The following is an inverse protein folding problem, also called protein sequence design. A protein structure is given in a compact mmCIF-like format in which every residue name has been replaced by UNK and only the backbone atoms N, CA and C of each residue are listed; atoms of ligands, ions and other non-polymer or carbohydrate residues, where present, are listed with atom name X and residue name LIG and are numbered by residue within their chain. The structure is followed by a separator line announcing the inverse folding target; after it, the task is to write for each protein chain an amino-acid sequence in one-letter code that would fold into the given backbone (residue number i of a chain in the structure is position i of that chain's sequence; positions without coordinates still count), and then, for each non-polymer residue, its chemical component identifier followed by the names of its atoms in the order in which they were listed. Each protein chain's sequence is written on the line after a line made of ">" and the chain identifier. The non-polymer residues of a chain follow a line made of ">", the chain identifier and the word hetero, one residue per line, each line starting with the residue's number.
data_IF_621146525611
#
_entry.id   IF_621146525611
#
_cell.length_a   1.000
_cell.length_b   1.000
_cell.length_c   1.000
_cell.angle_alpha   90.00
_cell.angle_beta   90.00
_cell.angle_gamma   90.00
#
_symmetry.space_group_name_H-M   'P 1'
#
loop_
_entity.id
_entity.type
_entity.pdbx_description
1 polymer ?
#
# COMPACT_ATOMS: atom_id res chain seq x y z
N UNK A 1 -31.28 61.76 -36.45
CA UNK A 1 -29.38 61.61 -36.43
C UNK A 1 -28.58 61.65 -35.04
N UNK A 2 -28.72 59.97 -34.30
CA UNK A 2 -28.39 59.64 -33.47
C UNK A 2 -27.21 58.72 -33.30
N UNK A 3 -25.89 59.16 -33.07
CA UNK A 3 -24.57 58.97 -31.78
C UNK A 3 -24.50 57.16 -32.02
N UNK A 4 -22.99 57.32 -32.90
CA UNK A 4 -22.19 56.12 -32.46
C UNK A 4 -21.60 56.07 -31.55
N UNK A 5 -21.40 55.49 -30.63
CA UNK A 5 -20.50 54.68 -30.42
C UNK A 5 -20.03 53.83 -28.75
N UNK A 6 -19.51 52.73 -28.94
CA UNK A 6 -19.03 51.86 -27.94
C UNK A 6 -19.52 50.97 -27.26
N UNK A 7 -19.94 49.81 -27.18
CA UNK A 7 -19.49 49.03 -26.24
C UNK A 7 -18.92 47.45 -26.89
N UNK A 8 -17.90 47.44 -27.53
CA UNK A 8 -17.01 45.83 -27.65
C UNK A 8 -17.24 45.51 -25.82
N UNK A 9 -18.35 44.51 -25.48
CA UNK A 9 -18.11 43.59 -24.32
C UNK A 9 -19.35 42.00 -24.94
N UNK A 10 -18.71 41.60 -26.02
CA UNK A 10 -19.20 40.20 -25.86
C UNK A 10 -18.14 39.01 -25.53
N UNK A 11 -17.56 39.66 -24.51
CA UNK A 11 -16.52 38.63 -23.67
C UNK A 11 -16.90 37.54 -23.62
N UNK A 12 -16.14 36.21 -24.40
CA UNK A 12 -15.84 34.95 -23.72
C UNK A 12 -17.71 34.02 -23.09
N UNK A 13 -18.17 34.13 -24.62
CA UNK A 13 -19.59 32.87 -23.70
C UNK A 13 -18.54 31.25 -23.60
N UNK A 14 -17.82 31.31 -21.99
CA UNK A 14 -17.95 30.37 -21.04
C UNK A 14 -17.72 28.92 -22.07
N UNK A 15 -16.37 29.10 -22.15
CA UNK A 15 -15.49 27.45 -22.66
C UNK A 15 -15.75 27.07 -20.96
N UNK A 16 -17.00 26.21 -20.57
CA UNK A 16 -17.45 25.17 -19.63
C UNK A 16 -16.40 24.09 -20.00
N UNK A 17 -14.97 24.43 -19.86
CA UNK A 17 -13.80 23.01 -19.77
C UNK A 17 -14.82 22.09 -18.58
N UNK A 18 -15.27 21.40 -18.76
CA UNK A 18 -16.02 20.29 -17.93
C UNK A 18 -14.38 20.24 -17.07
N UNK A 19 -14.06 20.51 -16.16
CA UNK A 19 -13.14 19.12 -15.67
C UNK A 19 -13.19 17.75 -15.07
N UNK A 20 -13.72 16.96 -16.27
CA UNK A 20 -13.65 15.96 -16.01
C UNK A 20 -12.09 15.42 -15.08
N UNK A 21 -12.83 15.34 -13.64
CA UNK A 21 -11.56 14.64 -13.04
C UNK A 21 -11.75 13.67 -13.69
N UNK A 22 -10.60 12.98 -14.69
CA UNK A 22 -9.93 11.75 -15.14
C UNK A 22 -9.42 11.26 -13.99
N UNK A 23 -10.55 10.36 -12.97
CA UNK A 23 -10.33 9.59 -11.94
C UNK A 23 -9.16 8.63 -12.64
N UNK A 24 -7.97 8.85 -12.41
CA UNK A 24 -7.63 7.86 -13.26
C UNK A 24 -7.71 6.40 -12.75
N UNK A 25 -7.10 5.61 -14.18
CA UNK A 25 -7.59 3.93 -13.02
C UNK A 25 -6.38 3.09 -13.66
N UNK A 26 -5.89 2.10 -12.68
CA UNK A 26 -4.75 1.29 -12.10
C UNK A 26 -4.97 0.41 -13.57
N UNK A 27 -3.88 0.80 -14.42
CA UNK A 27 -4.02 -0.07 -15.54
C UNK A 27 -3.35 -1.78 -15.54
N UNK A 28 -4.15 -2.71 -16.51
CA UNK A 28 -3.95 -4.16 -16.24
C UNK A 28 -3.15 -4.46 -15.76
N UNK A 29 -1.65 -4.25 -15.61
CA UNK A 29 -0.39 -4.39 -16.27
C UNK A 29 0.10 -3.40 -14.61
N UNK A 30 -0.32 -2.91 -13.79
CA UNK A 30 -0.47 -2.66 -12.28
C UNK A 30 -1.09 -3.34 -12.01
N UNK A 31 -2.15 -3.81 -12.06
CA UNK A 31 -2.98 -5.23 -11.25
C UNK A 31 -2.33 -6.45 -11.17
N UNK A 32 -1.85 -6.81 -12.23
CA UNK A 32 -1.12 -8.08 -12.63
C UNK A 32 0.25 -7.91 -11.81
N UNK A 33 1.07 -6.87 -11.88
CA UNK A 33 1.98 -6.84 -10.83
C UNK A 33 1.79 -7.22 -9.66
N UNK A 34 0.64 -6.70 -9.39
CA UNK A 34 0.30 -6.59 -7.66
C UNK A 34 -0.33 -8.46 -7.54
N UNK A 35 -0.67 -8.97 -8.13
CA UNK A 35 -1.05 -10.14 -8.32
C UNK A 35 -0.02 -11.07 -8.66
N UNK A 36 0.80 -11.01 -9.25
CA UNK A 36 2.84 -11.23 -9.00
C UNK A 36 3.36 -11.46 -7.82
N UNK A 37 3.27 -10.13 -6.93
CA UNK A 37 4.14 -9.60 -5.63
C UNK A 37 3.53 -10.84 -4.88
N UNK A 38 2.10 -10.81 -4.79
CA UNK A 38 1.11 -11.38 -4.27
C UNK A 38 1.79 -13.09 -4.06
N UNK A 39 1.56 -13.50 -5.43
CA UNK A 39 2.26 -14.51 -5.19
C UNK A 39 3.30 -15.31 -4.99
N UNK A 40 4.16 -14.72 -5.84
CA UNK A 40 5.89 -14.57 -4.92
C UNK A 40 6.05 -14.40 -3.44
N UNK A 41 5.29 -12.97 -3.17
CA UNK A 41 4.99 -13.62 -0.98
C UNK A 41 4.31 -14.52 -0.87
N UNK A 42 3.74 -15.21 -1.03
CA UNK A 42 3.22 -16.76 -0.72
C UNK A 42 3.80 -17.72 -1.21
N UNK A 43 4.64 -17.57 -1.82
CA UNK A 43 5.71 -18.91 -2.30
C UNK A 43 6.51 -18.70 -1.27
N UNK A 44 7.29 -17.14 -1.27
CA UNK A 44 8.49 -17.10 0.07
C UNK A 44 8.08 -17.37 1.31
N UNK A 45 7.06 -17.32 1.74
CA UNK A 45 6.52 -17.84 2.98
C UNK A 45 6.64 -19.25 3.13
N UNK A 46 6.20 -19.66 2.24
CA UNK A 46 5.80 -21.26 1.90
C UNK A 46 7.50 -21.80 1.91
N UNK A 47 7.91 -21.17 1.16
CA UNK A 47 9.90 -21.94 0.91
C UNK A 47 11.09 -21.28 1.95
N UNK A 48 9.95 -20.21 2.98
CA UNK A 48 11.21 -19.99 3.95
C UNK A 48 12.30 -19.05 3.26
N UNK A 49 11.87 -18.44 2.52
CA UNK A 49 12.55 -17.47 1.45
C UNK A 49 12.17 -16.39 2.31
N UNK A 50 12.45 -15.69 3.37
CA UNK A 50 11.94 -14.40 4.02
C UNK A 50 12.75 -12.77 3.49
N UNK A 51 13.85 -13.54 2.70
CA UNK A 51 14.93 -12.40 2.08
C UNK A 51 13.77 -11.45 1.08
N UNK A 52 12.80 -12.18 0.46
CA UNK A 52 11.96 -11.65 -0.82
C UNK A 52 11.58 -10.69 -0.32
N UNK A 53 10.45 -10.81 1.46
CA UNK A 53 10.23 -10.42 1.80
C UNK A 53 10.43 -9.01 2.89
N UNK A 54 11.59 -9.55 3.21
CA UNK A 54 12.06 -7.92 3.58
C UNK A 54 12.71 -7.14 2.62
N UNK A 55 12.78 -7.62 1.56
CA UNK A 55 13.47 -6.64 0.32
C UNK A 55 12.38 -5.73 -0.58
N UNK A 56 11.31 -6.53 -0.22
CA UNK A 56 10.10 -6.08 -1.22
C UNK A 56 9.53 -4.35 0.08
N UNK A 57 9.74 -4.37 1.01
CA UNK A 57 9.65 -2.99 2.03
C UNK A 57 10.32 -1.94 1.20
N UNK A 58 10.06 -0.48 1.09
CA UNK A 58 10.46 0.43 0.25
C UNK A 58 11.68 0.94 0.82
N UNK A 59 12.47 1.16 -0.10
CA UNK A 59 13.84 2.10 0.45
C UNK A 59 13.81 3.11 1.21
N UNK A 60 12.47 4.01 0.69
CA UNK A 60 12.52 5.54 1.63
C UNK A 60 12.58 5.16 2.78
N UNK A 61 11.39 3.89 2.86
CA UNK A 61 10.80 4.11 4.47
C UNK A 61 12.33 3.33 5.33
N UNK A 62 13.37 2.25 4.58
CA UNK A 62 14.12 1.88 5.30
C UNK A 62 15.28 2.85 5.60
N UNK A 63 15.77 3.88 4.59
CA UNK A 63 16.49 4.62 5.03
C UNK A 63 15.73 5.94 5.73
N UNK A 64 14.78 6.52 5.86
CA UNK A 64 14.19 7.58 7.11
C UNK A 64 14.13 6.59 8.13
N UNK A 65 13.87 5.28 8.15
CA UNK A 65 14.15 4.75 9.94
C UNK A 65 15.54 4.87 10.22
N UNK A 66 16.31 4.58 9.54
CA UNK A 66 18.09 4.35 9.47
C UNK A 66 18.27 5.82 10.04
N UNK A 67 18.18 6.79 9.19
CA UNK A 67 18.17 7.79 9.70
C UNK A 67 17.73 8.46 11.25
N UNK A 68 16.66 8.06 11.66
CA UNK A 68 15.90 8.37 12.70
C UNK A 68 16.71 7.67 13.83
N UNK A 69 16.72 6.03 13.80
CA UNK A 69 17.15 5.70 14.31
C UNK A 69 18.74 5.53 14.42
N UNK A 70 19.64 6.02 13.96
CA UNK A 70 20.97 6.24 13.91
C UNK A 70 21.59 4.94 14.40
N UNK A 71 21.10 4.09 12.69
CA UNK A 71 21.51 3.02 12.24
C UNK A 71 21.84 2.81 11.17
N UNK A 72 21.96 1.64 10.15
CA UNK A 72 22.17 1.78 8.59
C UNK A 72 20.92 0.75 8.49
N UNK A 73 20.66 0.96 7.35
CA UNK A 73 19.29 0.47 5.91
C UNK A 73 19.75 -1.39 6.71
N UNK A 74 21.02 -1.49 6.29
CA UNK A 74 21.63 -2.95 6.20
C UNK A 74 21.09 -3.75 7.26
N UNK A 75 21.19 -3.12 8.82
CA UNK A 75 20.64 -3.49 9.92
C UNK A 75 19.57 -3.43 9.94
N UNK A 76 18.89 -2.63 9.22
CA UNK A 76 17.50 -2.86 9.55
C UNK A 76 16.79 -3.76 8.64
N UNK A 77 17.46 -4.09 7.58
CA UNK A 77 17.01 -5.40 6.72
C UNK A 77 16.90 -6.30 7.36
N UNK A 78 18.35 -6.77 7.52
CA UNK A 78 18.82 -7.88 8.66
C UNK A 78 18.00 -8.02 9.99
N UNK A 79 17.35 -7.18 10.71
CA UNK A 79 16.65 -7.35 11.75
C UNK A 79 15.05 -7.65 11.41
N UNK A 80 14.47 -7.01 10.42
CA UNK A 80 13.14 -7.66 9.63
C UNK A 80 13.53 -9.20 9.29
N UNK A 81 14.48 -9.54 8.56
CA UNK A 81 14.00 -10.46 8.28
C UNK A 81 15.02 -11.52 9.16
N UNK A 82 15.11 -11.81 10.40
CA UNK A 82 15.43 -11.88 11.45
C UNK A 82 14.09 -12.08 11.90
N UNK A 83 13.53 -10.60 12.18
CA UNK A 83 11.83 -11.05 12.81
C UNK A 83 10.78 -11.93 12.23
N UNK A 84 10.96 -12.01 10.81
CA UNK A 84 10.38 -12.57 9.68
C UNK A 84 10.46 -13.88 10.36
N UNK A 85 11.53 -14.47 10.29
CA UNK A 85 12.16 -15.91 10.35
C UNK A 85 11.72 -16.42 11.78
N UNK A 86 11.54 -15.33 12.77
CA UNK A 86 11.57 -15.83 13.76
C UNK A 86 9.87 -16.26 14.62
N UNK A 87 9.28 -15.16 13.44
CA UNK A 87 7.37 -15.16 13.21
C UNK A 87 6.72 -16.16 12.85
N UNK A 88 7.71 -16.78 12.10
CA UNK A 88 7.25 -17.66 11.27
C UNK A 88 7.51 -19.35 11.58
N UNK A 89 8.82 -19.11 12.45
CA UNK A 89 9.66 -20.94 12.65
C UNK A 89 8.27 -21.62 13.14
N UNK A 90 7.30 -20.83 13.59
CA UNK A 90 6.38 -22.21 14.62
C UNK A 90 5.21 -22.75 13.82
N UNK A 91 4.74 -21.70 12.75
CA UNK A 91 3.66 -21.47 11.90
C UNK A 91 3.54 -22.77 10.96
N UNK A 92 2.54 -23.33 11.38
CA UNK A 92 1.84 -24.95 10.57
C UNK A 92 2.13 -24.37 9.18
N UNK A 93 2.67 -24.92 8.08
CA UNK A 93 2.37 -25.19 6.96
C UNK A 93 1.22 -24.86 6.09
N UNK A 94 1.35 -23.47 5.39
CA UNK A 94 -0.25 -22.54 4.74
C UNK A 94 -0.62 -21.86 5.44
N UNK A 95 -0.36 -21.82 6.81
CA UNK A 95 -0.67 -21.18 8.06
C UNK A 95 -0.75 -19.31 7.25
N UNK A 96 0.06 -18.95 6.88
CA UNK A 96 -0.11 -17.29 5.96
C UNK A 96 -0.48 -17.56 5.08
N UNK A 97 -1.26 -16.84 4.21
CA UNK A 97 -1.83 -17.09 2.83
C UNK A 97 -2.22 -14.96 3.07
N UNK A 98 -1.75 -14.35 1.83
CA UNK A 98 -2.32 -13.38 1.21
C UNK A 98 -3.11 -14.00 -0.24
N UNK A 99 -4.53 -12.92 -0.33
CA UNK A 99 -5.50 -13.71 -1.36
C UNK A 99 -5.15 -13.08 -2.51
N UNK A 100 -4.64 -13.28 -3.46
CA UNK A 100 -4.20 -12.76 -5.14
C UNK A 100 -5.75 -12.55 -5.78
N UNK A 101 -6.65 -13.07 -5.31
CA UNK A 101 -8.33 -13.10 -6.11
C UNK A 101 -9.01 -12.18 -5.69
N UNK A 102 -9.40 -11.34 -4.91
CA UNK A 102 -9.62 -10.68 -4.03
C UNK A 102 -8.73 -9.40 -3.35
N UNK A 103 -7.87 -8.48 -4.22
CA UNK A 103 -7.38 -7.52 -4.05
C UNK A 103 -8.66 -6.68 -4.41
N UNK A 104 -8.60 -5.46 -2.82
CA UNK A 104 -9.34 -4.30 -3.02
C UNK A 104 -8.49 -2.85 -3.20
N UNK A 105 -8.82 -2.66 -4.64
CA UNK A 105 -7.78 -1.75 -5.33
C UNK A 105 -8.55 -0.44 -5.16
N UNK A 106 -8.30 0.82 -3.98
CA UNK A 106 -9.04 1.74 -3.70
C UNK A 106 -7.91 3.29 -4.16
N UNK A 107 -8.19 4.36 -4.05
CA UNK A 107 -7.52 5.73 -4.33
C UNK A 107 -7.95 6.47 -3.69
N UNK A 108 -7.06 7.23 -2.60
CA UNK A 108 -7.35 8.47 -2.08
C UNK A 108 -8.39 9.98 -2.65
N UNK A 109 -8.21 10.31 -1.65
CA UNK A 109 -9.13 11.82 -2.49
C UNK A 109 -7.75 12.55 -2.71
N UNK A 110 -6.67 12.70 -3.30
CA UNK A 110 -5.58 13.21 -3.41
C UNK A 110 -4.95 12.26 -4.67
N UNK A 111 -6.01 11.12 -5.02
CA UNK A 111 -5.71 10.03 -6.33
C UNK A 111 -4.56 9.49 -6.15
N UNK A 112 -3.98 8.85 -5.21
CA UNK A 112 -2.68 8.06 -5.09
C UNK A 112 -3.81 6.69 -4.19
N UNK A 113 -3.07 6.07 -5.53
CA UNK A 113 -3.56 4.19 -5.25
C UNK A 113 -2.76 3.40 -4.46
N UNK A 114 -3.71 2.34 -3.68
CA UNK A 114 -3.22 1.54 -2.88
C UNK A 114 -4.04 0.39 -3.43
N UNK A 115 -3.43 -0.82 -2.34
CA UNK A 115 -4.70 -1.71 -2.38
C UNK A 115 -4.88 -2.82 -0.98
N UNK A 116 -5.68 -3.23 -0.50
CA UNK A 116 -5.64 -4.15 0.61
C UNK A 116 -6.42 -5.75 0.16
N UNK A 117 -4.96 -6.35 0.50
CA UNK A 117 -4.81 -7.70 0.15
C UNK A 117 -5.73 -8.08 1.45
N UNK A 118 -6.22 -9.28 1.12
CA UNK A 118 -7.26 -10.01 2.51
C UNK A 118 -5.75 -10.95 2.83
N UNK A 119 -5.69 -11.18 4.02
CA UNK A 119 -4.49 -11.68 4.80
C UNK A 119 -5.27 -12.89 5.88
N UNK A 120 -5.00 -14.36 5.46
CA UNK A 120 -5.30 -15.17 6.87
C UNK A 120 -4.22 -15.68 7.13
N UNK A 121 -3.69 -15.62 8.54
CA UNK A 121 -2.79 -16.24 9.80
C UNK A 121 -3.86 -17.07 10.67
N UNK A 122 -3.33 -18.59 10.37
CA UNK A 122 -3.97 -19.71 11.23
C UNK A 122 -2.61 -20.16 11.83
N UNK A 123 -2.91 -19.97 13.04
CA UNK A 123 -2.34 -20.65 14.59
C UNK A 123 -2.79 -21.70 14.73
N UNK A 124 -2.41 -22.74 16.10
CA UNK A 124 -3.42 -23.90 16.43
C UNK A 124 -4.67 -23.16 17.02
N UNK A 125 -4.26 -22.11 17.82
CA UNK A 125 -6.06 -21.96 18.25
C UNK A 125 -6.59 -21.26 17.67
N UNK A 126 -6.34 -19.95 16.51
CA UNK A 126 -6.98 -19.42 16.29
C UNK A 126 -7.15 -18.83 14.66
N UNK A 127 -7.84 -18.53 13.86
CA UNK A 127 -7.78 -18.10 12.68
C UNK A 127 -8.06 -16.17 12.46
N UNK A 128 -7.20 -15.86 12.28
CA UNK A 128 -6.54 -14.39 12.07
C UNK A 128 -6.77 -13.80 10.53
N UNK A 129 -7.88 -13.26 10.42
CA UNK A 129 -8.21 -12.57 9.21
C UNK A 129 -7.83 -10.35 8.96
N UNK A 130 -6.83 -9.96 8.34
CA UNK A 130 -7.11 -8.62 8.49
C UNK A 130 -6.95 -8.17 6.98
N UNK A 131 -6.35 -6.79 6.53
CA UNK A 131 -6.06 -6.60 5.04
C UNK A 131 -4.13 -5.85 5.59
N UNK A 132 -3.85 -6.44 4.36
CA UNK A 132 -2.24 -5.84 3.76
C UNK A 132 -2.50 -4.98 3.30
N UNK A 133 -2.02 -3.87 3.99
CA UNK A 133 -2.06 -2.41 2.71
C UNK A 133 -0.46 -2.82 1.98
N UNK A 134 -1.05 -2.48 0.57
CA UNK A 134 0.33 -2.51 -0.76
C UNK A 134 -0.12 -1.21 -0.81
N UNK A 135 1.04 -0.34 -1.84
CA UNK A 135 1.43 0.88 -1.87
C UNK A 135 2.55 0.85 -3.06
N UNK A 136 1.90 1.85 -4.01
CA UNK A 136 2.91 2.30 -4.89
C UNK A 136 4.12 3.05 -4.27
N UNK A 137 5.31 2.79 -4.57
CA UNK A 137 6.38 3.59 -4.66
C UNK A 137 7.23 3.72 -5.56
N UNK A 138 7.48 4.54 -6.00
CA UNK A 138 8.73 5.03 -6.97
C UNK A 138 7.60 4.39 -8.53
N UNK A 139 8.64 2.96 -8.77
CA UNK A 139 7.75 2.35 -10.11
C UNK A 139 7.13 0.85 -10.06
N UNK A 140 6.88 0.92 -8.55
CA UNK A 140 6.70 -0.49 -7.87
C UNK A 140 5.75 -0.48 -7.15
N UNK A 141 4.78 -2.01 -6.57
CA UNK A 141 4.28 -2.09 -5.44
C UNK A 141 5.04 -2.86 -4.73
N UNK A 142 4.65 -2.38 -3.45
CA UNK A 142 5.04 -2.53 -1.94
C UNK A 142 4.36 -2.79 -0.45
N UNK A 143 4.48 -4.51 -0.38
CA UNK A 143 3.44 -4.51 0.93
C UNK A 143 4.55 -4.36 2.14
N UNK A 144 3.09 -3.25 2.97
CA UNK A 144 3.28 -2.66 4.06
C UNK A 144 2.60 -3.61 5.54
N UNK A 145 4.01 -3.76 6.14
CA UNK A 145 3.37 -4.79 7.20
C UNK A 145 3.11 -3.77 8.65
N UNK A 146 2.48 -4.22 9.33
CA UNK A 146 1.67 -3.28 10.63
C UNK A 146 0.99 -3.34 10.85
N UNK A 147 -0.42 -3.32 9.78
CA UNK A 147 -2.01 -3.08 9.47
C UNK A 147 -2.30 -1.87 9.81
N UNK A 148 -3.25 -1.47 11.02
CA UNK A 148 -3.38 -0.38 11.29
C UNK A 148 -2.59 1.05 11.90
N UNK A 149 -1.86 0.37 12.61
CA UNK A 149 -0.71 1.07 13.26
C UNK A 149 0.07 1.80 12.31
N UNK A 150 0.55 1.33 11.35
CA UNK A 150 1.48 1.53 10.37
C UNK A 150 0.97 3.05 9.82
N UNK A 151 -0.59 2.97 9.71
CA UNK A 151 -1.19 4.47 8.89
C UNK A 151 -1.70 4.70 9.73
N UNK A 152 -1.23 4.83 10.92
CA UNK A 152 -1.15 5.97 11.92
C UNK A 152 0.17 6.49 12.59
N UNK A 153 1.20 5.66 12.31
CA UNK A 153 2.55 6.08 12.31
C UNK A 153 2.30 7.45 11.86
N UNK A 154 3.13 8.77 12.38
CA UNK A 154 3.18 9.82 12.09
C UNK A 154 4.85 9.63 11.20
N UNK A 155 5.84 9.21 11.42
CA UNK A 155 6.90 9.10 10.55
C UNK A 155 6.41 8.61 9.38
N UNK A 156 5.15 7.18 9.08
CA UNK A 156 4.99 7.01 7.94
C UNK A 156 3.98 7.46 7.35
N UNK A 157 3.22 8.64 7.86
CA UNK A 157 2.73 9.70 7.07
C UNK A 157 3.30 11.06 6.61
N UNK A 158 4.67 11.08 7.33
CA UNK A 158 5.64 11.83 7.10
C UNK A 158 6.13 11.61 5.63
N UNK A 159 6.45 10.23 5.37
CA UNK A 159 7.06 9.69 4.00
C UNK A 159 5.99 9.36 3.17
N UNK A 160 4.52 9.23 3.60
CA UNK A 160 3.51 8.78 2.47
C UNK A 160 2.38 9.81 3.14
N UNK A 161 2.15 10.82 2.38
CA UNK A 161 1.54 12.43 3.29
C UNK A 161 -0.03 12.01 2.54
N UNK A 162 0.07 11.07 1.34
CA UNK A 162 -1.03 10.89 0.66
C UNK A 162 -1.84 10.08 1.21
N UNK A 163 -1.14 9.27 2.16
CA UNK A 163 -2.07 7.74 2.89
C UNK A 163 -2.52 8.24 3.97
N UNK A 164 -2.54 9.55 4.45
CA UNK A 164 -3.16 10.34 5.69
C UNK A 164 -4.46 10.22 5.31
N UNK A 165 -5.22 9.73 6.79
CA UNK A 165 -6.78 9.43 6.62
C UNK A 165 -7.49 8.25 6.31
N UNK A 166 -6.65 6.91 5.59
CA UNK A 166 -6.63 5.87 4.92
C UNK A 166 -7.26 5.21 6.43
N UNK A 167 -7.93 4.22 5.98
CA UNK A 167 -8.39 3.20 7.48
C UNK A 167 -8.89 2.09 7.19
N UNK A 168 -7.65 1.20 7.76
CA UNK A 168 -7.70 -0.12 7.48
C UNK A 168 -8.85 -1.39 8.07
N UNK A 169 -9.59 -1.88 7.48
CA UNK A 169 -10.63 -2.56 8.70
C UNK A 169 -9.50 -3.48 9.39
N UNK A 170 -10.24 -3.47 10.82
CA UNK A 170 -9.90 -3.89 11.66
C UNK A 170 -9.95 -6.07 11.52
N UNK A 171 -8.15 -6.25 12.42
CA UNK A 171 -8.61 -7.69 12.19
C UNK A 171 -9.83 -8.38 12.97
N UNK A 172 -10.23 -9.58 12.37
CA UNK A 172 -10.87 -10.42 12.95
C UNK A 172 -10.34 -11.81 13.42
N UNK A 173 -10.45 -11.66 14.80
CA UNK A 173 -10.16 -13.30 15.13
C UNK A 173 -11.08 -14.35 15.80
N UNK A 174 -11.06 -16.08 15.27
CA UNK A 174 -11.89 -16.33 15.33
C UNK A 174 -10.89 -17.53 16.18
N UNK A 175 -11.82 -17.97 17.13
CA UNK A 175 -11.18 -19.06 17.81
C UNK A 175 -11.07 -20.62 16.81
N UNK A 176 -10.19 -21.85 17.08
CA UNK A 176 -10.60 -22.53 15.98
C UNK A 176 -11.61 -23.90 16.88
#
# INVERSE_FOLDING_TARGET
>A
MKSVFYFVLSVFWLLSIDQQSLAAELTIVQKTELSNLVIDINNAVQSGNFEVISANMPDRLYKEMARRLNTTEVALRSGLLKQLQDQFENLPVGAYRLDETKIDYRQTDNGTFYALIPTTLSTEDRIIQYKTLAIIDEAGWHLIYGGQKTVQNSVFLEIYPSLNGINLPKEMVMKK
#
